data_IF_569617940845
#
_entry.id   IF_569617940845
#
_cell.length_a   1.000
_cell.length_b   1.000
_cell.length_c   1.000
_cell.angle_alpha   90.00
_cell.angle_beta   90.00
_cell.angle_gamma   90.00
#
_symmetry.space_group_name_H-M   'P 1'
#
loop_
_entity.id
_entity.type
_entity.pdbx_description
1 polymer ?
#
# COMPACT_ATOMS: atom_id res chain seq x y z
N UNK A 1 16.76 -0.83 -17.21
CA UNK A 1 15.50 -0.57 -16.94
C UNK A 1 15.33 1.05 -17.14
N UNK A 2 14.76 0.99 -18.45
CA UNK A 2 14.07 2.76 -18.50
C UNK A 2 13.23 2.72 -17.64
N UNK A 3 13.45 3.12 -16.03
CA UNK A 3 12.89 3.50 -15.08
C UNK A 3 11.87 4.54 -15.44
N UNK A 4 12.63 5.41 -16.32
CA UNK A 4 11.75 7.14 -16.51
C UNK A 4 10.70 6.72 -17.39
N UNK A 5 10.38 5.94 -18.45
CA UNK A 5 9.23 5.88 -19.19
C UNK A 5 8.28 4.66 -18.48
N UNK A 6 8.84 3.73 -17.47
CA UNK A 6 7.78 3.05 -17.06
C UNK A 6 7.08 3.60 -15.74
N UNK A 7 7.85 4.89 -15.00
CA UNK A 7 7.44 6.00 -14.07
C UNK A 7 6.40 7.13 -14.55
N UNK A 8 6.60 6.99 -15.66
CA UNK A 8 6.07 8.30 -16.60
C UNK A 8 4.40 8.54 -15.79
N UNK A 9 3.42 7.35 -16.17
CA UNK A 9 2.09 7.62 -15.91
C UNK A 9 1.55 7.41 -14.12
N UNK A 10 3.17 7.04 -13.63
CA UNK A 10 2.88 6.75 -12.18
C UNK A 10 2.94 8.49 -11.63
N UNK A 11 3.93 8.93 -12.42
CA UNK A 11 4.27 10.79 -11.97
C UNK A 11 3.39 11.55 -12.07
N UNK A 12 2.74 11.11 -13.57
CA UNK A 12 1.70 11.54 -14.09
C UNK A 12 0.19 11.60 -13.17
N UNK A 13 0.48 10.25 -12.63
CA UNK A 13 -0.79 10.24 -11.56
C UNK A 13 -0.29 11.17 -9.98
N UNK A 14 0.77 11.14 -9.73
CA UNK A 14 1.04 11.54 -8.60
C UNK A 14 1.53 13.36 -8.50
N UNK A 15 0.98 13.83 -8.02
CA UNK A 15 1.02 15.26 -8.36
C UNK A 15 2.81 15.79 -7.50
N UNK A 16 3.17 15.15 -6.88
CA UNK A 16 4.31 15.63 -6.53
C UNK A 16 5.85 14.42 -6.14
N UNK A 17 7.22 14.84 -6.62
CA UNK A 17 7.84 13.35 -6.20
C UNK A 17 7.88 13.24 -5.07
N UNK A 18 8.75 12.30 -4.74
CA UNK A 18 8.82 12.07 -3.30
C UNK A 18 10.54 13.05 -2.81
N UNK A 19 9.81 13.66 -1.50
CA UNK A 19 10.83 14.82 -0.93
C UNK A 19 12.43 13.74 -0.81
N UNK A 20 13.62 15.11 -1.59
CA UNK A 20 14.65 14.46 -1.53
C UNK A 20 15.45 13.68 -0.20
N UNK A 21 14.41 14.71 1.26
CA UNK A 21 14.84 14.53 2.58
C UNK A 21 14.26 13.12 2.81
N UNK A 22 13.79 12.57 2.43
CA UNK A 22 12.70 10.91 2.70
C UNK A 22 13.88 10.35 2.40
N UNK A 23 14.80 10.42 0.91
CA UNK A 23 15.66 9.46 0.62
C UNK A 23 16.50 9.40 1.04
N UNK A 24 17.36 10.36 1.46
CA UNK A 24 18.50 10.84 2.12
C UNK A 24 18.64 10.29 4.01
N UNK A 25 17.13 10.01 4.00
CA UNK A 25 17.35 9.77 5.50
C UNK A 25 16.95 7.89 5.21
N UNK A 26 15.94 7.64 4.31
CA UNK A 26 15.54 6.01 3.98
C UNK A 26 16.75 5.61 3.35
N UNK A 27 17.79 6.03 2.68
CA UNK A 27 19.20 5.20 2.18
C UNK A 27 20.05 5.41 3.18
N UNK A 28 19.93 5.92 4.16
CA UNK A 28 20.71 5.51 5.93
C UNK A 28 20.77 3.77 5.28
N UNK A 29 21.67 2.68 5.95
CA UNK A 29 22.27 1.68 6.31
C UNK A 29 21.34 1.22 7.29
N UNK A 30 21.26 1.91 8.50
CA UNK A 30 20.34 1.52 10.16
C UNK A 30 19.35 1.72 9.53
N UNK A 31 18.72 2.11 8.63
CA UNK A 31 17.30 2.53 7.63
C UNK A 31 16.36 0.84 7.46
N UNK A 32 17.52 0.31 6.94
CA UNK A 32 17.16 -0.93 5.91
C UNK A 32 16.40 -1.69 6.53
N UNK A 33 16.47 -2.55 7.80
CA UNK A 33 15.58 -3.33 8.80
C UNK A 33 14.34 -3.05 8.71
N UNK A 34 13.93 -1.39 9.19
CA UNK A 34 12.83 -0.20 9.05
C UNK A 34 12.00 -0.30 7.59
N UNK A 35 12.73 -0.11 6.53
CA UNK A 35 12.29 -0.02 5.18
C UNK A 35 11.61 -1.11 5.19
N UNK A 36 12.50 -2.66 4.95
CA UNK A 36 12.07 -4.18 4.53
C UNK A 36 11.05 -4.37 5.19
N UNK A 37 11.05 -4.27 6.59
CA UNK A 37 9.90 -4.87 7.21
C UNK A 37 8.35 -3.97 6.83
N UNK A 38 8.76 -2.45 7.11
CA UNK A 38 7.28 -1.84 6.37
C UNK A 38 7.06 -2.64 5.50
N UNK A 39 8.17 -2.42 4.57
CA UNK A 39 7.30 -2.89 2.76
C UNK A 39 7.00 -3.85 2.84
N UNK A 40 7.46 -5.26 3.63
CA UNK A 40 6.78 -6.53 3.68
C UNK A 40 5.31 -6.76 4.15
N UNK A 41 5.19 -5.78 5.38
CA UNK A 41 3.99 -5.06 5.88
C UNK A 41 2.96 -4.68 5.12
N UNK A 42 3.35 -3.87 3.90
CA UNK A 42 2.89 -3.37 3.28
C UNK A 42 2.14 -4.17 2.47
N UNK A 43 3.23 -5.12 1.82
CA UNK A 43 2.67 -6.32 0.80
C UNK A 43 1.40 -6.94 1.54
N UNK A 44 1.42 -7.49 2.81
CA UNK A 44 0.29 -8.37 3.47
C UNK A 44 -0.98 -7.17 3.41
N UNK A 45 -0.69 -5.67 3.60
CA UNK A 45 -1.85 -5.16 3.51
C UNK A 45 -2.52 -5.37 2.36
N UNK A 46 -2.06 -4.88 1.30
CA UNK A 46 -2.08 -5.07 -0.12
C UNK A 46 -3.42 -6.13 -0.12
N UNK A 47 -2.73 -7.44 0.08
CA UNK A 47 -3.96 -8.80 -0.14
C UNK A 47 -4.70 -8.71 1.10
N UNK A 48 -4.52 -8.15 1.92
CA UNK A 48 -5.88 -8.09 2.79
C UNK A 48 -6.86 -7.52 2.20
N UNK A 49 -6.37 -6.15 1.68
CA UNK A 49 -7.39 -4.77 1.67
C UNK A 49 -8.19 -5.51 0.07
N UNK A 50 -7.10 -6.14 -0.98
CA UNK A 50 -8.06 -7.12 -2.21
C UNK A 50 -9.35 -7.71 -1.52
N UNK A 51 -8.65 -8.84 -0.56
CA UNK A 51 -9.34 -9.66 0.13
C UNK A 51 -10.66 -9.35 0.51
N UNK A 52 -10.75 -8.32 1.18
CA UNK A 52 -12.22 -7.20 2.06
C UNK A 52 -12.76 -6.63 0.73
N UNK A 53 -12.18 -6.51 -0.54
CA UNK A 53 -13.10 -6.41 -1.68
C UNK A 53 -13.96 -7.26 -2.04
N UNK A 54 -13.37 -8.34 -2.33
CA UNK A 54 -14.01 -9.97 -2.79
C UNK A 54 -15.31 -10.03 -1.61
N UNK A 55 -14.94 -10.04 -0.49
CA UNK A 55 -15.39 -10.17 0.47
C UNK A 55 -16.56 -9.70 0.94
N UNK A 56 -16.70 -8.35 -0.24
CA UNK A 56 -18.17 -7.45 0.14
C UNK A 56 -18.72 -7.50 -1.37
N UNK A 57 -17.74 -7.34 -2.19
CA UNK A 57 -18.29 -7.41 -3.26
C UNK A 57 -18.94 -8.89 -4.75
N UNK A 58 -18.12 -9.74 -4.01
CA UNK A 58 -18.31 -10.72 -5.03
C UNK A 58 -18.92 -12.22 -4.15
N UNK A 59 -17.93 -12.39 -3.14
CA UNK A 59 -17.98 -13.95 -2.68
C UNK A 59 -19.74 -13.95 -1.60
N UNK A 60 -19.69 -15.35 -1.78
CA UNK A 60 -20.72 -15.08 -0.61
C UNK A 60 -20.52 -15.50 0.81
N UNK A 61 -20.74 -15.19 1.83
CA UNK A 61 -19.92 -15.39 3.24
C UNK A 61 -18.91 -16.90 3.70
N UNK A 62 -19.20 -17.60 3.31
CA UNK A 62 -18.65 -19.19 2.79
C UNK A 62 -17.47 -18.73 2.60
N UNK A 63 -17.57 -18.40 1.30
CA UNK A 63 -16.31 -18.74 0.40
C UNK A 63 -15.45 -17.31 1.06
N UNK A 64 -16.02 -16.09 1.51
CA UNK A 64 -15.03 -15.25 2.16
C UNK A 64 -14.38 -15.62 3.38
N UNK A 65 -15.27 -16.26 4.30
CA UNK A 65 -14.63 -17.05 5.48
C UNK A 65 -13.54 -17.76 4.94
N UNK A 66 -13.74 -18.98 3.81
CA UNK A 66 -12.63 -19.73 3.29
C UNK A 66 -11.42 -18.65 3.09
N UNK A 67 -11.36 -18.00 2.25
CA UNK A 67 -10.45 -16.84 1.73
C UNK A 67 -9.98 -15.92 2.72
N UNK A 68 -10.09 -15.27 4.18
CA UNK A 68 -9.35 -14.74 5.29
C UNK A 68 -8.95 -15.92 5.78
N UNK A 69 -9.50 -16.87 6.00
CA UNK A 69 -8.77 -18.26 6.78
C UNK A 69 -6.93 -18.40 6.24
N UNK A 70 -6.87 -17.93 4.74
CA UNK A 70 -6.12 -18.56 4.08
C UNK A 70 -4.57 -17.30 4.23
N UNK A 71 -5.37 -16.43 4.70
CA UNK A 71 -4.61 -15.16 5.23
C UNK A 71 -3.82 -15.32 6.67
N UNK A 72 -4.60 -16.24 7.64
CA UNK A 72 -4.59 -15.89 8.50
C UNK A 72 -2.93 -16.37 9.07
N UNK A 73 -2.52 -17.10 8.74
CA UNK A 73 -0.90 -18.08 9.43
C UNK A 73 -0.14 -16.08 8.80
N UNK A 74 -0.39 -15.65 7.60
CA UNK A 74 0.46 -13.98 7.43
C UNK A 74 0.17 -13.57 8.28
N UNK A 75 -0.82 -13.03 8.97
CA UNK A 75 -0.99 -12.22 9.67
C UNK A 75 -0.63 -12.71 11.19
N UNK A 76 -0.79 -13.91 11.40
CA UNK A 76 -0.29 -14.62 13.31
C UNK A 76 1.27 -13.94 13.29
N UNK A 77 1.82 -14.30 12.36
CA UNK A 77 3.41 -14.18 11.89
C UNK A 77 3.61 -12.50 12.52
N UNK A 78 2.80 -12.06 11.04
CA UNK A 78 3.09 -10.56 11.40
C UNK A 78 2.85 -9.88 12.47
N UNK A 79 1.54 -9.68 12.98
CA UNK A 79 0.90 -9.13 13.93
C UNK A 79 0.95 -9.79 15.28
N UNK A 80 0.39 -11.31 15.45
CA UNK A 80 0.48 -11.77 16.40
C UNK A 80 1.26 -12.31 17.11
N UNK A 81 2.40 -11.80 16.96
CA UNK A 81 4.10 -12.46 16.94
C UNK A 81 4.00 -14.02 17.27
N UNK A 82 3.30 -14.84 15.96
CA UNK A 82 3.26 -16.29 16.02
C UNK A 82 4.08 -16.69 15.36
N UNK A 83 4.73 -18.06 15.52
CA UNK A 83 5.80 -18.89 14.71
C UNK A 83 5.97 -18.36 12.96
N UNK A 84 7.07 -18.42 12.38
CA UNK A 84 7.00 -18.53 10.88
C UNK A 84 6.58 -19.36 10.31
N UNK A 85 5.64 -19.31 9.58
CA UNK A 85 4.91 -20.05 8.79
C UNK A 85 5.67 -20.83 7.45
N UNK A 86 6.05 -21.78 6.90
CA UNK A 86 5.68 -22.75 5.73
C UNK A 86 5.40 -21.74 4.94
N UNK A 87 5.80 -20.84 4.60
CA UNK A 87 5.22 -19.72 3.21
C UNK A 87 5.39 -20.39 1.98
N UNK A 88 6.35 -21.57 1.53
CA UNK A 88 6.21 -22.50 0.20
C UNK A 88 4.43 -23.04 0.55
N UNK A 89 4.85 -23.82 1.19
CA UNK A 89 3.61 -24.76 1.93
C UNK A 89 2.36 -23.65 2.16
N UNK A 90 1.84 -22.32 2.36
CA UNK A 90 1.09 -21.59 2.02
C UNK A 90 0.52 -21.06 0.95
N UNK A 91 1.50 -20.71 -0.34
CA UNK A 91 1.72 -19.96 -1.68
C UNK A 91 0.75 -21.48 -2.72
N UNK A 92 1.33 -22.65 -1.83
CA UNK A 92 0.71 -23.81 -2.89
C UNK A 92 -0.81 -23.90 -2.50
N UNK A 93 -1.36 -23.92 -1.57
CA UNK A 93 -2.78 -23.76 -0.36
C UNK A 93 -3.42 -22.90 -1.30
N UNK A 94 -3.21 -21.15 -1.61
CA UNK A 94 -3.51 -20.14 -2.00
C UNK A 94 -3.89 -20.47 -3.32
N UNK A 95 -2.64 -21.50 -4.10
CA UNK A 95 -3.15 -21.65 -5.86
C UNK A 95 -4.28 -22.70 -5.63
N UNK A 96 -4.54 -23.59 -4.70
CA UNK A 96 -5.36 -24.99 -4.80
C UNK A 96 -6.74 -24.34 -3.66
N UNK A 97 -6.58 -23.73 -3.25
CA UNK A 97 -8.12 -23.11 -2.46
C UNK A 97 -9.14 -22.88 -3.72
N UNK A 98 -10.63 -23.15 -3.45
CA UNK A 98 -11.52 -22.99 -4.00
C UNK A 98 -12.13 -21.37 -4.10
N UNK A 99 -11.82 -20.86 -4.89
CA UNK A 99 -11.85 -19.70 -5.42
C UNK A 99 -13.60 -19.19 -5.38
N UNK A 100 -13.96 -18.39 -4.73
CA UNK A 100 -15.16 -18.19 -4.81
C UNK A 100 -15.84 -18.28 -6.51
N UNK A 101 -17.09 -18.52 -6.78
CA UNK A 101 -17.90 -18.18 -8.01
C UNK A 101 -18.55 -17.37 -7.86
N UNK A 102 -18.98 -16.65 -8.62
CA UNK A 102 -20.28 -15.75 -8.98
C UNK A 102 -20.38 -15.67 -10.66
N UNK A 103 -22.12 -15.36 -11.02
CA UNK A 103 -22.25 -15.63 -12.13
C UNK A 103 -22.31 -14.33 -12.88
N UNK A 104 -22.01 -12.96 -11.69
CA UNK A 104 -22.58 -11.52 -12.86
C UNK A 104 -20.88 -11.61 -13.53
N UNK A 105 -20.90 -10.96 -14.68
CA UNK A 105 -19.74 -10.70 -15.50
C UNK A 105 -18.84 -9.46 -15.00
N UNK A 106 -19.36 -8.62 -14.36
CA UNK A 106 -18.76 -7.58 -13.32
C UNK A 106 -18.03 -8.07 -12.32
N UNK A 107 -18.57 -8.56 -11.46
CA UNK A 107 -17.92 -9.48 -10.50
C UNK A 107 -17.03 -10.39 -10.41
N UNK A 108 -17.44 -11.36 -11.73
CA UNK A 108 -16.01 -12.18 -11.84
C UNK A 108 -14.79 -11.35 -12.26
N UNK A 109 -14.79 -10.18 -12.92
CA UNK A 109 -13.74 -9.28 -13.40
C UNK A 109 -12.79 -8.99 -12.33
N UNK A 110 -13.58 -8.34 -11.01
CA UNK A 110 -13.49 -7.80 -10.21
C UNK A 110 -12.64 -9.15 -9.48
N UNK A 111 -13.16 -10.23 -9.08
CA UNK A 111 -12.44 -11.17 -8.59
C UNK A 111 -11.47 -11.68 -9.14
N UNK A 112 -11.25 -11.79 -10.21
CA UNK A 112 -10.05 -12.63 -11.46
C UNK A 112 -8.78 -11.40 -10.83
N UNK A 113 -9.75 -9.71 -10.92
CA UNK A 113 -8.24 -8.94 -11.13
C UNK A 113 -7.91 -8.63 -9.42
N UNK A 114 -8.17 -9.10 -8.09
CA UNK A 114 -8.24 -9.37 -7.08
C UNK A 114 -7.59 -10.33 -6.70
N UNK A 115 -7.51 -11.70 -7.22
CA UNK A 115 -7.44 -13.14 -6.93
C UNK A 115 -5.54 -13.03 -7.26
N UNK A 116 -5.27 -12.24 -8.72
CA UNK A 116 -4.08 -12.13 -9.23
C UNK A 116 -3.41 -10.99 -8.11
N UNK A 117 -3.80 -9.87 -7.88
CA UNK A 117 -3.42 -9.14 -7.04
C UNK A 117 -2.81 -9.68 -5.42
N UNK A 118 -3.46 -10.10 -5.00
CA UNK A 118 -3.24 -11.40 -3.70
C UNK A 118 -2.15 -12.13 -4.11
N UNK A 119 -2.49 -13.13 -5.27
CA UNK A 119 -1.21 -13.83 -5.31
C UNK A 119 0.05 -13.20 -5.58
N UNK A 120 0.39 -11.74 -6.46
CA UNK A 120 1.57 -10.88 -6.90
C UNK A 120 1.71 -10.67 -5.18
N UNK A 121 0.97 -9.79 -4.34
CA UNK A 121 1.68 -9.23 -3.26
C UNK A 121 2.04 -10.13 -2.09
N UNK A 122 1.54 -11.44 -1.86
CA UNK A 122 1.84 -12.88 -1.48
C UNK A 122 3.13 -13.48 -1.38
N UNK A 123 3.82 -12.79 -3.03
CA UNK A 123 4.67 -13.42 -3.41
C UNK A 123 6.45 -12.53 -2.86
N UNK A 124 5.42 -10.87 -3.18
CA UNK A 124 6.23 -10.03 -2.79
C UNK A 124 6.20 -9.97 -1.10
N UNK A 125 5.49 -10.24 -0.41
CA UNK A 125 5.62 -10.69 1.02
C UNK A 125 6.83 -11.76 1.63
N UNK A 126 6.87 -12.85 0.50
CA UNK A 126 7.87 -13.74 0.65
C UNK A 126 9.44 -13.14 0.49
N UNK A 127 9.02 -12.51 -0.77
CA UNK A 127 10.75 -11.97 -1.74
C UNK A 127 10.95 -11.28 -0.58
N UNK A 128 10.78 -10.59 -0.03
CA UNK A 128 10.85 -9.45 0.99
C UNK A 128 11.13 -10.15 2.40
N UNK A 129 10.75 -11.27 2.41
CA UNK A 129 11.02 -12.05 4.20
C UNK A 129 12.50 -12.89 3.57
N UNK A 130 12.41 -13.46 2.42
CA UNK A 130 14.03 -13.98 2.14
C UNK A 130 15.25 -13.14 2.16
N UNK A 131 15.09 -12.07 1.46
CA UNK A 131 16.08 -11.18 1.63
C UNK A 131 16.04 -10.42 2.92
N UNK A 132 15.45 -10.49 4.00
CA UNK A 132 15.59 -10.12 5.11
C UNK A 132 16.18 -11.31 5.61
N UNK A 133 16.23 -12.34 5.68
CA UNK A 133 16.84 -13.87 6.20
C UNK A 133 18.22 -13.99 5.38
N UNK A 134 18.25 -13.70 4.42
CA UNK A 134 19.36 -13.41 4.07
C UNK A 134 20.74 -12.42 4.09
N UNK A 135 19.90 -11.33 4.83
CA UNK A 135 20.62 -9.98 5.23
C UNK A 135 20.85 -10.24 6.82
N UNK A 136 20.26 -11.02 7.79
CA UNK A 136 20.34 -11.54 9.17
C UNK A 136 19.69 -10.52 9.83
N UNK A 137 18.43 -9.93 8.78
CA UNK A 137 17.63 -8.65 9.26
C UNK A 137 16.78 -9.35 10.23
N UNK A 138 16.06 -9.60 11.24
CA UNK A 138 15.51 -9.86 12.30
C UNK A 138 14.22 -9.30 12.05
N UNK A 139 12.78 -9.56 11.93
CA UNK A 139 11.47 -9.14 11.59
C UNK A 139 11.28 -8.80 13.14
N UNK A 140 11.17 -7.45 13.23
CA UNK A 140 10.50 -6.42 14.20
C UNK A 140 9.58 -5.94 14.45
N UNK A 141 8.46 -6.49 15.15
CA UNK A 141 6.69 -5.46 14.96
C UNK A 141 6.89 -3.81 14.85
N UNK A 142 6.63 -3.58 13.91
CA UNK A 142 6.55 -2.01 13.55
C UNK A 142 4.85 -1.65 13.29
N UNK A 143 4.76 -0.30 14.30
CA UNK A 143 3.30 0.40 14.31
C UNK A 143 3.66 0.93 12.74
N UNK A 144 2.16 0.33 12.05
CA UNK A 144 1.31 1.27 10.84
C UNK A 144 1.99 2.86 10.72
N UNK A 145 2.13 3.29 9.77
CA UNK A 145 1.97 5.11 9.53
C UNK A 145 0.61 5.38 9.39
N UNK A 146 0.69 6.24 9.45
CA UNK A 146 -0.99 7.16 9.30
C UNK A 146 -1.09 7.52 7.69
N UNK A 147 -0.17 7.36 7.05
CA UNK A 147 -0.44 7.45 5.52
C UNK A 147 -1.88 6.60 4.68
N UNK A 148 -1.78 5.67 4.45
CA UNK A 148 -3.22 4.70 4.59
C UNK A 148 -4.26 5.07 5.26
N UNK A 149 -4.15 5.47 6.72
CA UNK A 149 -5.09 5.76 7.46
C UNK A 149 -5.63 7.63 7.16
N UNK A 150 -5.04 7.81 6.91
CA UNK A 150 -5.49 9.30 6.32
C UNK A 150 -6.20 9.63 5.05
N UNK A 151 -5.95 8.84 3.59
CA UNK A 151 -6.45 8.36 2.69
C UNK A 151 -7.64 8.03 2.94
N UNK A 152 -7.97 6.86 3.46
CA UNK A 152 -9.11 6.25 3.51
C UNK A 152 -10.14 7.04 4.46
N UNK A 153 -9.79 8.41 5.02
CA UNK A 153 -10.64 8.98 5.66
C UNK A 153 -11.36 10.13 4.26
N UNK A 154 -10.82 9.87 3.39
CA UNK A 154 -11.15 10.81 2.13
C UNK A 154 -12.46 9.36 1.76
N UNK A 155 -12.41 8.28 1.82
CA UNK A 155 -13.16 7.89 1.27
C UNK A 155 -14.56 7.64 1.40
N UNK A 156 -15.64 7.98 0.49
CA UNK A 156 -16.95 7.80 0.76
C UNK A 156 -17.40 6.93 1.30
N UNK A 157 -18.59 7.01 2.07
CA UNK A 157 -19.59 5.55 2.47
C UNK A 157 -20.42 4.90 2.06
N UNK A 158 -21.05 5.84 0.58
CA UNK A 158 -22.30 5.24 0.39
C UNK A 158 -22.26 4.85 -1.19
N UNK A 159 -22.49 3.39 -1.49
CA UNK A 159 -22.76 2.82 -2.76
C UNK A 159 -23.44 3.72 -4.15
N UNK A 160 -22.75 3.48 -5.16
CA UNK A 160 -21.87 2.83 -5.54
C UNK A 160 -20.01 3.39 -5.85
N UNK A 161 -20.22 4.77 -5.35
CA UNK A 161 -18.66 5.44 -5.41
C UNK A 161 -18.16 5.18 -4.59
N UNK A 162 -18.68 4.43 -2.96
CA UNK A 162 -17.41 3.91 -1.84
C UNK A 162 -16.55 2.57 -2.88
N UNK A 163 -16.38 2.08 -3.41
CA UNK A 163 -16.12 1.25 -4.30
C UNK A 163 -15.29 1.09 -5.14
N UNK A 164 -15.28 2.51 -5.96
CA UNK A 164 -14.44 3.33 -6.83
C UNK A 164 -13.24 4.38 -5.90
N UNK A 165 -14.13 4.81 -4.53
CA UNK A 165 -13.02 5.67 -4.23
C UNK A 165 -11.88 4.62 -2.81
N UNK A 166 -12.18 3.48 -2.55
CA UNK A 166 -11.40 2.38 -2.05
C UNK A 166 -10.28 1.93 -3.01
N UNK A 167 -10.89 1.77 -4.76
CA UNK A 167 -9.89 1.29 -5.70
C UNK A 167 -9.05 2.51 -6.09
N UNK A 168 -9.69 3.53 -5.65
CA UNK A 168 -8.44 4.64 -6.73
C UNK A 168 -7.71 5.19 -4.96
N UNK A 169 -8.47 5.04 -3.71
CA UNK A 169 -7.11 4.97 -2.09
C UNK A 169 -6.04 3.95 -2.56
N UNK A 170 -6.29 2.64 -2.92
CA UNK A 170 -5.05 1.77 -3.67
C UNK A 170 -4.61 1.91 -4.35
N UNK A 171 -4.79 2.15 -5.37
CA UNK A 171 -4.22 2.50 -6.97
C UNK A 171 -3.09 4.24 -6.03
N UNK A 172 -3.62 4.71 -5.30
CA UNK A 172 -2.71 5.50 -4.89
C UNK A 172 -1.55 5.68 -4.06
N UNK A 173 -1.84 4.41 -3.00
CA UNK A 173 -0.89 3.58 -2.06
C UNK A 173 -0.31 3.25 -2.62
N UNK A 174 -0.51 2.73 -4.10
CA UNK A 174 0.76 1.47 -4.30
C UNK A 174 1.46 2.68 -5.31
N UNK A 175 0.99 3.61 -6.52
CA UNK A 175 1.47 4.48 -6.90
C UNK A 175 2.49 5.50 -6.55
N UNK A 176 2.48 5.60 -5.02
CA UNK A 176 3.32 6.39 -4.18
C UNK A 176 4.29 5.13 -3.46
N UNK A 177 4.50 4.15 -3.12
CA UNK A 177 5.35 2.65 -3.17
C UNK A 177 5.76 3.10 -4.60
N UNK A 178 5.26 2.54 -5.43
CA UNK A 178 6.32 2.76 -6.78
C UNK A 178 7.31 3.54 -6.66
N UNK A 179 6.89 4.52 -6.54
CA UNK A 179 7.34 6.03 -7.27
C UNK A 179 8.52 6.26 -5.81
N UNK A 180 8.66 5.57 -4.40
CA UNK A 180 9.30 6.21 -3.75
C UNK A 180 10.42 4.84 -3.86
N UNK A 181 10.18 3.73 -3.69
CA UNK A 181 11.08 2.56 -4.23
C UNK A 181 12.07 3.02 -5.76
N UNK A 182 11.36 3.15 -6.60
CA UNK A 182 12.20 3.83 -7.56
C UNK A 182 13.37 5.16 -7.29
N UNK A 183 12.55 5.95 -6.74
CA UNK A 183 13.60 6.96 -6.07
C UNK A 183 15.11 6.43 -5.23
N UNK A 184 14.39 5.49 -4.31
CA UNK A 184 15.42 4.83 -3.86
C UNK A 184 16.46 3.89 -4.28
N UNK A 185 15.81 3.11 -5.33
CA UNK A 185 16.38 1.89 -5.85
C UNK A 185 18.22 2.44 -6.33
N UNK A 186 18.36 3.47 -6.79
CA UNK A 186 19.66 3.54 -7.04
C UNK A 186 20.33 4.35 -6.22
N UNK A 187 20.68 4.40 -5.17
CA UNK A 187 21.17 3.83 -3.36
C UNK A 187 21.10 2.76 -3.03
N UNK A 188 20.37 1.39 -3.68
CA UNK A 188 20.44 0.20 -2.71
C UNK A 188 21.49 -0.77 -4.23
N UNK A 189 21.91 -1.52 -3.41
CA UNK A 189 22.18 -3.23 -4.54
C UNK A 189 21.48 -3.62 -4.93
N UNK A 190 22.00 -4.12 -6.01
CA UNK A 190 21.44 -4.91 -7.08
C UNK A 190 20.33 -5.50 -6.41
N UNK A 191 20.49 -6.80 -5.51
CA UNK A 191 19.50 -7.53 -5.20
C UNK A 191 18.00 -6.67 -4.58
N UNK A 192 18.38 -5.81 -4.02
CA UNK A 192 17.46 -5.30 -3.43
C UNK A 192 16.91 -4.47 -4.24
N UNK A 193 17.08 -3.79 -5.22
CA UNK A 193 16.27 -2.96 -6.44
C UNK A 193 15.53 -4.17 -7.23
N UNK A 194 15.88 -5.24 -7.73
CA UNK A 194 15.33 -6.62 -7.94
C UNK A 194 13.51 -6.64 -7.50
N UNK A 195 13.62 -6.68 -6.31
CA UNK A 195 12.13 -7.18 -5.29
C UNK A 195 11.42 -5.77 -5.31
N UNK A 196 11.78 -4.88 -5.38
CA UNK A 196 11.20 -3.19 -5.45
C UNK A 196 10.15 -3.36 -6.15
N UNK A 197 8.86 -3.81 -6.14
CA UNK A 197 7.67 -3.75 -6.97
C UNK A 197 6.99 -2.51 -7.84
N UNK A 198 7.82 -2.62 -9.04
CA UNK A 198 7.15 -1.72 -10.62
C UNK A 198 5.45 -2.19 -10.67
N UNK A 199 5.19 -3.21 -10.32
CA UNK A 199 4.32 -3.76 -11.46
C UNK A 199 2.78 -3.32 -10.81
N UNK A 200 2.48 -3.08 -9.85
CA UNK A 200 0.99 -3.04 -8.87
C UNK A 200 -0.12 -1.93 -9.45
N UNK A 201 0.93 -0.92 -9.85
CA UNK A 201 0.38 0.66 -9.73
C UNK A 201 -0.72 0.92 -10.94
N UNK A 202 -0.10 -0.12 -11.92
CA UNK A 202 -0.66 0.17 -13.61
C UNK A 202 -2.37 -0.74 -13.96
N UNK A 203 -2.39 -1.51 -12.77
CA UNK A 203 -3.66 -2.58 -13.25
C UNK A 203 -4.53 -2.03 -12.21
N UNK A 204 -5.06 -1.20 -11.49
CA UNK A 204 -5.80 -0.44 -10.58
C UNK A 204 -6.13 0.87 -11.93
N UNK A 205 -5.42 1.58 -12.91
CA UNK A 205 -5.57 2.49 -13.69
C UNK A 205 -6.55 2.01 -14.79
N UNK A 206 -6.23 0.72 -15.19
CA UNK A 206 -7.29 -0.16 -16.44
C UNK A 206 -8.74 -0.24 -16.00
N UNK A 207 -9.05 -0.37 -14.13
CA UNK A 207 -10.37 -0.49 -14.18
C UNK A 207 -10.92 0.87 -13.89
N UNK A 208 -10.23 2.11 -14.27
CA UNK A 208 -10.71 3.64 -14.76
C UNK A 208 -10.78 4.13 -16.01
N UNK A 209 -11.52 3.15 -16.76
CA UNK A 209 -12.56 3.80 -17.81
C UNK A 209 -13.02 4.78 -17.45
N UNK A 210 -12.63 5.50 -16.27
CA UNK A 210 -13.57 7.16 -15.67
C UNK A 210 -12.98 8.09 -16.17
N UNK A 211 -12.82 8.58 -16.80
CA UNK A 211 -12.54 9.89 -17.52
C UNK A 211 -13.84 10.88 -17.46
N UNK A 212 -14.66 10.54 -16.22
CA UNK A 212 -16.02 11.42 -15.85
C UNK A 212 -15.22 12.33 -14.98
N UNK A 213 -16.06 13.19 -14.40
CA UNK A 213 -15.82 14.30 -13.51
C UNK A 213 -15.52 13.87 -12.04
N UNK A 214 -16.19 12.80 -11.47
CA UNK A 214 -16.29 12.13 -10.74
C UNK A 214 -15.29 11.43 -9.77
N UNK A 215 -14.44 11.07 -10.91
CA UNK A 215 -12.79 10.14 -10.94
C UNK A 215 -11.42 11.12 -10.84
N UNK A 216 -11.87 12.59 -11.51
CA UNK A 216 -11.16 13.75 -11.21
C UNK A 216 -11.55 14.35 -10.16
N UNK A 217 -12.47 14.26 -9.49
CA UNK A 217 -12.76 14.69 -8.23
C UNK A 217 -12.00 14.01 -7.09
N UNK A 218 -12.69 12.92 -6.93
CA UNK A 218 -11.64 11.66 -6.48
C UNK A 218 -10.12 11.31 -6.38
N UNK A 219 -9.52 11.97 -7.61
CA UNK A 219 -8.12 11.95 -7.53
C UNK A 219 -7.94 13.49 -6.93
N UNK A 220 -8.58 14.31 -7.33
CA UNK A 220 -8.19 15.76 -6.15
C UNK A 220 -8.43 15.22 -5.28
N UNK A 221 -9.17 14.79 -3.98
CA UNK A 221 -9.22 14.66 -2.74
C UNK A 221 -7.87 13.86 -2.27
N UNK A 222 -7.92 12.81 -3.10
CA UNK A 222 -6.47 11.73 -2.48
C UNK A 222 -5.12 12.63 -2.86
N UNK A 223 -4.81 13.45 -3.55
CA UNK A 223 -3.89 14.79 -3.62
C UNK A 223 -4.01 15.49 -2.53
N UNK A 224 -4.72 16.61 -2.19
CA UNK A 224 -5.08 17.14 -0.68
C UNK A 224 -4.80 16.50 0.45
N UNK A 225 -5.44 14.83 0.28
CA UNK A 225 -5.20 14.25 1.70
C UNK A 225 -3.19 13.42 1.88
N UNK A 226 -3.05 13.38 0.05
CA UNK A 226 -1.86 12.62 0.30
C UNK A 226 -0.32 13.83 0.14
N UNK A 227 -0.61 15.01 -0.03
CA UNK A 227 0.11 15.99 -0.11
C UNK A 227 1.22 16.20 1.20
N UNK A 228 2.74 16.61 1.13
CA UNK A 228 3.07 17.43 2.56
C UNK A 228 2.37 18.77 2.54
N UNK A 229 2.06 18.72 4.37
CA UNK A 229 1.89 19.77 4.70
C UNK A 229 3.13 21.08 4.09
N UNK A 230 2.40 21.81 3.22
CA UNK A 230 3.33 23.19 2.84
C UNK A 230 3.37 24.03 4.41
N UNK A 231 4.53 24.28 4.73
CA UNK A 231 4.20 25.29 5.87
C UNK A 231 4.22 26.85 5.23
N UNK A 232 3.16 27.48 5.75
CA UNK A 232 2.92 28.62 5.13
C UNK A 232 3.40 29.75 6.43
N UNK A 233 4.03 31.14 5.62
CA UNK A 233 4.62 31.56 5.88
C UNK A 233 3.80 32.67 6.89
N UNK A 234 3.87 33.29 7.76
CA UNK A 234 3.44 34.31 8.78
C UNK A 234 1.73 34.74 7.99
N UNK A 235 1.23 35.01 9.66
CA UNK A 235 -0.10 35.72 9.93
C UNK A 235 -0.48 35.37 10.94
N UNK A 236 -0.37 36.18 12.07
CA UNK A 236 -0.96 36.24 13.12
C UNK A 236 -2.42 36.26 14.15
N UNK A 237 -2.83 35.43 14.54
CA UNK A 237 -4.48 35.44 15.29
C UNK A 237 -4.16 34.77 16.70
N UNK A 238 -4.79 34.86 17.76
CA UNK A 238 -4.72 34.00 19.14
C UNK A 238 -5.82 32.85 19.23
N UNK A 239 -5.57 32.20 20.42
CA UNK A 239 -6.81 30.88 19.97
C UNK A 239 -7.66 30.81 20.40
N UNK A 240 -8.75 30.33 19.71
CA UNK A 240 -9.52 29.48 20.28
C UNK A 240 -9.79 28.05 20.48
N UNK A 241 -10.17 27.23 21.46
CA UNK A 241 -10.45 26.03 21.65
C UNK A 241 -10.79 24.98 20.46
N UNK A 242 -9.66 23.79 20.07
CA UNK A 242 -10.35 22.59 19.98
C UNK A 242 -10.38 22.31 18.55
N UNK A 243 -9.67 22.37 18.02
CA UNK A 243 -8.97 20.97 17.18
C UNK A 243 -7.78 21.15 16.60
N UNK A 244 -6.64 20.20 17.20
CA UNK A 244 -5.08 20.46 16.34
C UNK A 244 -5.15 19.95 14.77
N UNK A 245 -4.96 21.02 14.38
CA UNK A 245 -4.54 19.96 12.43
C UNK A 245 -3.70 19.39 12.33
N UNK A 246 -4.26 18.31 11.46
CA UNK A 246 -3.06 17.01 10.96
C UNK A 246 -1.80 17.09 10.82
N UNK A 247 -1.50 18.68 10.23
CA UNK A 247 -0.08 19.49 10.06
C UNK A 247 0.89 19.76 11.45
N UNK A 248 0.31 19.98 12.40
CA UNK A 248 1.03 19.84 13.84
C UNK A 248 1.49 18.41 14.14
N UNK A 249 0.85 16.94 13.60
CA UNK A 249 1.19 16.00 13.93
C UNK A 249 2.75 15.15 13.66
N UNK A 250 2.49 16.02 12.05
CA UNK A 250 4.05 16.09 11.28
C UNK A 250 5.14 16.62 12.49
N UNK A 251 5.02 17.41 13.42
CA UNK A 251 6.04 18.63 14.24
C UNK A 251 5.75 18.76 15.47
N UNK A 252 6.04 17.32 15.83
CA UNK A 252 6.38 16.76 17.22
C UNK A 252 8.14 16.69 17.33
N UNK A 253 8.27 18.15 17.91
CA UNK A 253 9.85 18.09 18.95
C UNK A 253 10.48 16.44 19.35
N UNK A 254 11.39 16.60 18.20
CA UNK A 254 12.36 15.10 18.47
C UNK A 254 12.36 14.03 16.96
N UNK A 255 13.32 14.23 16.06
CA UNK A 255 13.98 13.80 14.78
C UNK A 255 13.32 12.11 15.08
N UNK A 256 12.35 11.48 14.42
CA UNK A 256 12.07 10.39 13.79
C UNK A 256 11.68 11.11 12.53
N UNK A 257 12.65 10.86 11.21
CA UNK A 257 11.87 11.14 10.36
C UNK A 257 11.22 9.83 9.78
N UNK A 258 9.67 9.58 9.51
CA UNK A 258 8.70 8.62 9.54
C UNK A 258 9.06 8.34 7.89
N UNK A 259 10.19 7.32 7.64
CA UNK A 259 10.69 6.83 6.68
C UNK A 259 9.72 5.62 6.19
N UNK A 260 8.57 5.09 7.13
CA UNK A 260 7.87 3.93 6.29
C UNK A 260 7.25 3.99 4.88
N UNK A 261 7.47 3.46 4.32
CA UNK A 261 6.68 3.39 2.86
C UNK A 261 5.13 4.24 2.81
N UNK A 262 4.53 3.37 3.32
CA UNK A 262 3.00 4.11 3.23
C UNK A 262 2.18 3.66 4.41
#
# INVERSE_FOLDING_TARGET
>A
MDYPQILSPIISFLHCPTPQAWIDEARKPENLPLLLTDHMVCELKAAQNAMLLVRRYVADKADADELLACLKPYEDFTYRRGPEPDFVALHKRINKSAMPQTDDPWGRQLLDSMILLIKEELHHFWQVREMMLARDIPYVKITASNYARGLRREVRSHEPVMLIDKLICGAYIEARSCERFAALAPWLDDDLQKVLPVAAALRGASLSGLSGSGAEDCRRRYQRAGAPARRGGSGADPPSRGRVPLSQRCAGSGVTHDIRAL
#
